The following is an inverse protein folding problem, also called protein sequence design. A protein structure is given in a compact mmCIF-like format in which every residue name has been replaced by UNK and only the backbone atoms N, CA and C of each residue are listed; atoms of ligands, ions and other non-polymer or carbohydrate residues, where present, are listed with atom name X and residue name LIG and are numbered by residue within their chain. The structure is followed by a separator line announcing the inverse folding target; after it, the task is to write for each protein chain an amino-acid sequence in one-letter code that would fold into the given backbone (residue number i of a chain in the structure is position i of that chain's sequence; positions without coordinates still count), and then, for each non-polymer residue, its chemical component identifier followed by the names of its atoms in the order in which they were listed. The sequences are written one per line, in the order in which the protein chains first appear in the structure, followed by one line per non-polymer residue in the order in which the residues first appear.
data_IF_854906575706
#
_entry.id   IF_854906575706
#
_cell.length_a   1.000
_cell.length_b   1.000
_cell.length_c   1.000
_cell.angle_alpha   90.00
_cell.angle_beta   90.00
_cell.angle_gamma   90.00
#
_symmetry.space_group_name_H-M   'P 1'
#
loop_
_entity.id
_entity.type
_entity.pdbx_description
1 polymer ?
#
# COMPACT_ATOMS: atom_id res chain seq x y z
N UNK A 1 47.82 -4.15 27.61
CA UNK A 1 47.13 -4.66 26.99
C UNK A 1 45.81 -4.34 27.46
N UNK A 2 44.92 -3.39 26.25
CA UNK A 2 43.88 -2.44 26.43
C UNK A 2 42.97 -4.03 27.25
N UNK A 3 42.20 -3.28 28.00
CA UNK A 3 41.05 -4.52 28.55
C UNK A 3 39.90 -4.14 27.40
N UNK A 4 39.40 -4.95 27.45
CA UNK A 4 38.40 -4.43 25.97
C UNK A 4 37.16 -4.19 27.35
N UNK A 5 36.41 -3.28 27.00
CA UNK A 5 34.95 -2.86 27.44
C UNK A 5 34.07 -4.12 27.34
N UNK A 6 33.64 -4.48 28.41
CA UNK A 6 31.74 -5.20 28.26
C UNK A 6 31.26 -4.89 27.69
N UNK A 7 30.24 -5.46 26.77
CA UNK A 7 28.77 -5.08 26.58
C UNK A 7 28.42 -4.40 27.08
N UNK A 8 27.84 -4.55 28.33
CA UNK A 8 27.18 -3.75 29.30
C UNK A 8 28.15 -2.57 29.80
N UNK A 9 29.66 -2.12 29.83
CA UNK A 9 29.78 -1.11 30.22
C UNK A 9 29.98 -0.26 28.62
N UNK A 10 29.67 -0.90 27.42
CA UNK A 10 29.77 0.42 26.33
C UNK A 10 28.52 0.42 25.99
N UNK A 11 27.30 -0.24 26.91
CA UNK A 11 25.61 0.47 26.78
C UNK A 11 25.89 1.24 27.83
N UNK A 12 26.21 1.20 28.79
CA UNK A 12 26.21 2.35 29.83
C UNK A 12 27.43 3.54 29.60
N UNK A 13 28.00 3.66 28.74
CA UNK A 13 29.01 4.63 28.57
C UNK A 13 28.70 5.26 27.50
N UNK A 14 27.61 4.81 26.50
CA UNK A 14 27.05 5.24 25.33
C UNK A 14 26.26 6.71 25.85
N UNK A 15 27.01 7.63 24.80
CA UNK A 15 26.14 8.71 24.95
C UNK A 15 24.94 9.06 24.72
N UNK A 16 24.20 9.88 25.32
CA UNK A 16 22.55 10.37 25.26
C UNK A 16 22.12 10.28 23.62
N UNK A 17 21.80 9.88 22.74
CA UNK A 17 21.20 10.53 21.39
C UNK A 17 20.02 11.40 22.07
N UNK A 18 19.98 12.68 21.00
CA UNK A 18 19.25 13.47 20.58
C UNK A 18 17.83 12.81 19.93
N UNK A 19 16.53 13.82 20.47
CA UNK A 19 15.44 13.32 19.72
C UNK A 19 15.61 13.16 17.95
N UNK A 20 15.45 12.08 17.80
CA UNK A 20 15.68 11.80 16.29
C UNK A 20 14.53 12.98 15.26
N UNK A 21 14.89 13.20 14.14
CA UNK A 21 14.34 14.09 13.25
C UNK A 21 13.82 12.64 11.98
N UNK A 22 12.96 12.37 11.41
CA UNK A 22 12.72 12.00 10.44
C UNK A 22 13.38 12.48 9.38
N UNK A 23 13.89 11.26 8.52
CA UNK A 23 14.64 11.53 7.41
C UNK A 23 14.16 12.22 6.29
N UNK A 24 12.68 12.57 6.06
CA UNK A 24 11.94 12.92 5.11
C UNK A 24 11.12 13.86 4.92
N UNK A 25 11.78 15.17 5.36
CA UNK A 25 10.49 15.88 5.94
C UNK A 25 9.71 16.72 4.57
N UNK A 26 8.45 16.85 4.30
CA UNK A 26 7.98 17.34 3.00
C UNK A 26 8.54 19.16 3.28
N UNK A 27 9.36 19.20 2.26
CA UNK A 27 9.76 20.75 2.12
C UNK A 27 8.66 21.65 1.17
N UNK A 28 8.49 23.21 1.19
CA UNK A 28 7.59 23.58 0.38
C UNK A 28 7.64 23.50 -0.80
N UNK A 29 7.19 23.10 -2.00
CA UNK A 29 6.98 22.65 -3.31
C UNK A 29 7.75 21.39 -3.63
N UNK A 30 8.30 20.52 -2.34
CA UNK A 30 8.39 18.87 -2.34
C UNK A 30 7.34 18.32 -3.10
N UNK A 31 7.65 17.21 -3.94
CA UNK A 31 7.12 15.91 -4.20
C UNK A 31 6.20 15.49 -3.30
N UNK A 32 6.74 15.47 -2.03
CA UNK A 32 6.02 14.72 -1.19
C UNK A 32 4.67 15.51 -0.53
N UNK A 33 4.77 16.61 -1.09
CA UNK A 33 3.45 17.25 -0.71
C UNK A 33 1.99 17.64 -1.76
N UNK A 34 1.18 17.11 -1.50
CA UNK A 34 0.16 17.68 -2.80
C UNK A 34 -0.13 19.35 -2.72
N UNK A 35 -1.06 19.69 -3.55
CA UNK A 35 -1.69 21.27 -3.27
C UNK A 35 -3.09 20.67 -2.73
N UNK A 36 -3.63 21.01 -1.74
CA UNK A 36 -4.67 20.44 -0.23
C UNK A 36 -6.04 21.07 -1.64
N UNK A 37 -5.63 22.03 -1.68
CA UNK A 37 -7.16 22.73 -2.34
C UNK A 37 -6.86 22.13 -3.97
N UNK A 38 -6.32 21.90 -5.11
CA UNK A 38 -6.70 20.83 -6.15
C UNK A 38 -7.13 19.42 -5.70
N UNK A 39 -6.26 18.73 -5.00
CA UNK A 39 -7.09 17.50 -4.64
C UNK A 39 -8.28 17.23 -4.18
N UNK A 40 -8.48 18.40 -3.10
CA UNK A 40 -9.93 18.84 -2.46
C UNK A 40 -11.19 18.96 -3.51
N UNK A 41 -10.72 19.62 -4.66
CA UNK A 41 -11.31 20.11 -5.70
C UNK A 41 -11.79 19.30 -6.81
N UNK A 42 -10.71 18.29 -6.76
CA UNK A 42 -10.71 16.42 -7.36
C UNK A 42 -11.81 15.95 -6.70
N UNK A 43 -11.32 15.84 -5.41
CA UNK A 43 -12.63 14.86 -4.68
C UNK A 43 -13.84 15.29 -4.45
N UNK A 44 -14.32 16.79 -4.38
CA UNK A 44 -15.87 17.03 -4.83
C UNK A 44 -16.40 17.25 -5.77
N UNK A 45 -15.28 17.24 -6.57
CA UNK A 45 -15.90 17.36 -8.41
C UNK A 45 -17.19 16.38 -8.73
N UNK A 46 -17.95 17.06 -9.93
CA UNK A 46 -18.75 16.00 -10.39
C UNK A 46 -18.12 14.85 -11.09
N UNK A 47 -18.80 13.39 -10.78
CA UNK A 47 -17.60 12.39 -11.42
C UNK A 47 -18.73 11.56 -12.01
N UNK A 48 -18.69 10.40 -12.81
CA UNK A 48 -19.35 9.24 -13.72
C UNK A 48 -18.93 8.18 -13.15
N UNK A 49 -19.83 7.53 -12.82
CA UNK A 49 -18.93 5.82 -12.82
C UNK A 49 -19.11 5.58 -13.64
N UNK A 50 -17.54 5.03 -14.38
CA UNK A 50 -17.53 4.22 -15.23
C UNK A 50 -17.31 2.55 -15.03
N UNK A 51 -17.14 2.20 -13.27
CA UNK A 51 -16.77 0.67 -13.40
C UNK A 51 -17.03 0.35 -11.81
N UNK A 52 -18.21 -0.75 -12.08
CA UNK A 52 -18.99 -0.84 -10.01
C UNK A 52 -18.58 -2.26 -10.12
N UNK A 53 -18.12 -2.99 -9.20
CA UNK A 53 -18.14 -4.56 -8.70
C UNK A 53 -17.65 -4.88 -7.14
N UNK A 54 -18.69 -5.53 -6.57
CA UNK A 54 -18.28 -6.66 -5.44
C UNK A 54 -16.94 -7.60 -5.80
N UNK A 55 -16.21 -7.69 -4.99
CA UNK A 55 -15.11 -8.44 -4.51
C UNK A 55 -15.66 -9.42 -3.97
N UNK A 56 -15.85 -10.70 -3.92
CA UNK A 56 -16.50 -11.73 -2.87
C UNK A 56 -15.25 -11.71 -1.93
N UNK A 57 -15.48 -12.61 -0.77
CA UNK A 57 -15.36 -12.80 0.52
C UNK A 57 -14.05 -13.64 -0.22
N UNK A 58 -12.48 -13.53 0.26
CA UNK A 58 -11.65 -14.41 0.19
C UNK A 58 -11.14 -14.58 -1.17
N UNK A 59 -10.88 -13.41 -2.08
CA UNK A 59 -10.96 -13.67 -3.60
C UNK A 59 -9.90 -12.33 -3.35
N UNK A 60 -9.61 -12.78 -5.37
CA UNK A 60 -8.74 -11.33 -5.80
C UNK A 60 -9.53 -10.79 -7.07
N UNK A 61 -9.35 -9.59 -7.17
CA UNK A 61 -9.83 -9.53 -8.80
C UNK A 61 -8.91 -7.84 -8.88
N UNK A 62 -8.18 -7.75 -10.32
CA UNK A 62 -7.62 -6.69 -11.11
C UNK A 62 -8.07 -6.07 -11.97
N UNK A 63 -8.21 -4.55 -12.13
CA UNK A 63 -8.96 -3.55 -12.80
C UNK A 63 -7.92 -2.79 -13.51
N UNK A 64 -8.19 -2.24 -14.70
CA UNK A 64 -7.51 -0.98 -14.67
C UNK A 64 -8.20 0.60 -14.27
N UNK A 65 -7.49 1.03 -14.01
CA UNK A 65 -8.22 2.79 -13.66
C UNK A 65 -6.67 3.82 -14.66
N UNK A 66 -7.54 4.10 -15.21
CA UNK A 66 -7.20 5.24 -16.70
C UNK A 66 -6.12 6.12 -15.42
N UNK A 67 -5.45 7.15 -16.13
CA UNK A 67 -4.92 8.27 -15.46
C UNK A 67 -5.92 9.33 -15.39
N UNK A 68 -5.99 10.18 -13.90
CA UNK A 68 -6.50 10.89 -13.67
C UNK A 68 -8.43 10.29 -13.41
N UNK A 69 -8.55 9.01 -13.40
CA UNK A 69 -9.65 8.59 -12.72
C UNK A 69 -10.07 8.43 -11.04
N UNK A 70 -10.85 8.71 -10.41
CA UNK A 70 -10.84 8.27 -9.33
C UNK A 70 -11.41 6.75 -8.58
N UNK A 71 -10.66 5.99 -7.91
CA UNK A 71 -10.89 4.58 -7.03
C UNK A 71 -11.01 4.53 -5.84
N UNK A 72 -12.60 4.46 -5.51
CA UNK A 72 -13.28 4.31 -4.01
C UNK A 72 -13.25 3.10 -4.25
N UNK A 73 -12.45 2.34 -2.71
CA UNK A 73 -12.99 1.02 -2.05
C UNK A 73 -13.42 1.05 -0.80
N UNK A 74 -14.58 0.77 -0.90
CA UNK A 74 -15.61 0.26 0.26
C UNK A 74 -15.74 -0.85 0.81
N UNK A 75 -16.66 -0.95 2.49
CA UNK A 75 -16.79 -1.96 3.13
C UNK A 75 -18.28 -2.09 3.34
N UNK A 76 -18.88 -2.45 1.89
CA UNK A 76 -20.45 -2.30 2.21
C UNK A 76 -21.47 -2.74 3.04
N UNK A 77 -20.69 -4.08 3.59
CA UNK A 77 -21.54 -4.82 4.76
C UNK A 77 -21.10 -4.77 6.60
N UNK A 78 -20.22 -3.89 5.97
CA UNK A 78 -19.35 -3.91 7.51
C UNK A 78 -17.46 -4.06 7.58
N UNK A 79 -17.03 -4.75 8.40
CA UNK A 79 -15.49 -4.67 8.59
C UNK A 79 -14.80 -5.96 7.85
N UNK A 80 -13.77 -5.57 6.74
CA UNK A 80 -13.17 -6.42 6.26
C UNK A 80 -12.04 -5.57 5.86
N UNK A 81 -10.53 -6.54 5.82
CA UNK A 81 -9.88 -5.92 5.36
C UNK A 81 -8.88 -6.26 3.75
N UNK A 82 -8.53 -5.21 3.08
CA UNK A 82 -8.00 -5.31 1.76
C UNK A 82 -6.79 -5.18 1.78
N UNK A 83 -6.39 -6.71 0.74
CA UNK A 83 -4.68 -6.13 0.66
C UNK A 83 -4.67 -5.65 -1.14
N UNK A 84 -3.73 -4.75 -0.76
CA UNK A 84 -4.14 -3.86 -2.60
C UNK A 84 -2.39 -3.65 -3.64
N UNK A 85 -2.49 -4.26 -4.12
CA UNK A 85 -1.11 -3.94 -5.08
C UNK A 85 -1.32 -3.13 -6.49
N UNK A 86 -0.73 -2.58 -6.94
CA UNK A 86 -0.71 -1.21 -7.94
C UNK A 86 0.61 -1.13 -8.55
N UNK A 87 0.19 -1.47 -9.88
CA UNK A 87 1.38 -1.37 -10.97
C UNK A 87 0.61 0.01 -12.14
N UNK A 88 1.71 0.33 -12.92
CA UNK A 88 1.51 1.25 -14.06
C UNK A 88 0.97 0.05 -15.10
N UNK A 89 -0.19 0.73 -15.66
CA UNK A 89 -1.01 -0.55 -16.72
C UNK A 89 -0.32 -0.77 -17.54
N UNK A 90 0.56 0.50 -18.07
CA UNK A 90 1.39 -0.07 -19.40
C UNK A 90 2.81 -0.40 -19.06
N UNK A 91 3.26 -1.11 -17.73
CA UNK A 91 4.60 -1.30 -17.69
C UNK A 91 4.56 -1.55 -16.25
N UNK A 92 4.12 -3.10 -15.89
CA UNK A 92 4.12 -4.28 -14.65
C UNK A 92 5.55 -3.55 -13.99
N UNK A 93 6.61 -3.45 -14.51
CA UNK A 93 7.82 -3.35 -13.90
C UNK A 93 7.93 -1.77 -12.73
N UNK A 94 7.05 -1.19 -13.06
CA UNK A 94 6.55 -0.03 -12.64
C UNK A 94 5.43 -0.33 -11.55
N UNK A 95 5.89 -0.53 -10.29
CA UNK A 95 4.76 -0.92 -9.37
C UNK A 95 5.23 -0.23 -7.90
N UNK A 96 4.10 -0.35 -7.06
CA UNK A 96 4.13 0.27 -6.08
C UNK A 96 5.18 -0.52 -4.82
N UNK A 97 6.25 0.69 -3.96
CA UNK A 97 6.58 0.22 -3.30
C UNK A 97 6.49 0.71 -1.81
N UNK A 98 5.88 -0.62 -1.16
CA UNK A 98 5.65 0.17 0.75
C UNK A 98 6.66 0.96 1.45
N UNK A 99 7.83 -0.10 1.28
CA UNK A 99 8.63 0.31 2.16
C UNK A 99 9.24 1.67 1.70
N UNK A 100 9.22 2.33 0.44
CA UNK A 100 9.91 4.12 0.67
C UNK A 100 8.51 4.70 0.49
N UNK A 101 6.94 4.40 0.56
CA UNK A 101 5.99 4.93 0.80
C UNK A 101 6.14 5.46 2.39
N UNK A 102 6.47 4.25 3.26
CA UNK A 102 6.62 4.32 4.40
C UNK A 102 8.15 5.26 4.89
N UNK A 103 8.81 5.13 4.44
CA UNK A 103 9.96 6.10 4.28
C UNK A 103 9.38 7.21 4.21
N UNK A 104 8.94 7.75 3.03
CA UNK A 104 8.45 9.13 3.00
C UNK A 104 7.34 9.67 3.93
N UNK A 105 6.47 9.26 4.04
CA UNK A 105 5.58 9.40 4.68
C UNK A 105 5.36 8.74 6.36
N UNK A 106 4.78 8.01 6.41
CA UNK A 106 4.72 6.63 7.66
C UNK A 106 4.62 5.72 7.38
N UNK A 107 4.22 4.71 8.60
CA UNK A 107 3.78 3.21 8.61
C UNK A 107 2.22 2.87 8.40
N UNK A 108 2.15 3.96 8.06
CA UNK A 108 0.20 4.25 7.95
C UNK A 108 0.03 5.58 6.86
N UNK A 109 -0.99 5.28 5.97
CA UNK A 109 -1.12 6.36 4.85
C UNK A 109 -2.69 6.79 5.24
N UNK A 110 -2.37 8.11 5.10
CA UNK A 110 -4.41 8.50 4.86
C UNK A 110 -4.36 9.33 3.65
N UNK A 111 -5.03 10.09 4.10
CA UNK A 111 -5.54 11.49 3.01
C UNK A 111 -4.72 12.35 2.28
N UNK A 112 -4.34 12.70 1.47
CA UNK A 112 -2.76 13.50 0.88
C UNK A 112 -1.68 12.71 0.58
N UNK A 113 -1.54 11.76 1.09
CA UNK A 113 -0.42 10.42 1.16
C UNK A 113 -0.75 10.19 -0.21
N UNK A 114 0.77 9.75 -0.47
CA UNK A 114 1.44 9.36 -2.09
C UNK A 114 1.40 8.12 -1.79
N UNK A 115 1.29 6.92 -3.17
CA UNK A 115 1.53 5.56 -2.97
C UNK A 115 2.90 6.04 -4.25
N UNK A 116 3.68 5.41 -4.12
CA UNK A 116 5.15 5.92 -4.66
C UNK A 116 5.35 4.76 -5.49
N UNK A 117 6.13 4.36 -6.68
CA UNK A 117 6.21 3.57 -7.49
C UNK A 117 8.03 3.17 -6.94
N UNK A 118 8.37 2.11 -7.37
CA UNK A 118 9.76 1.20 -7.30
C UNK A 118 10.70 2.07 -8.14
N UNK A 119 11.89 1.73 -7.82
CA UNK A 119 13.29 1.72 -8.61
C UNK A 119 13.35 1.49 -10.07
N UNK A 120 13.44 2.12 -11.54
CA UNK A 120 14.10 3.42 -11.65
C UNK A 120 12.75 4.49 -11.44
N UNK A 121 12.27 4.37 -11.25
CA UNK A 121 10.83 4.69 -11.69
C UNK A 121 10.29 6.26 -10.64
N UNK A 122 10.32 5.88 -9.23
CA UNK A 122 10.02 6.60 -8.19
C UNK A 122 9.57 7.62 -8.21
N UNK A 123 7.83 7.89 -9.06
CA UNK A 123 7.17 8.46 -9.00
C UNK A 123 5.91 7.99 -8.50
N UNK A 124 4.68 9.03 -8.18
CA UNK A 124 3.43 9.01 -7.67
C UNK A 124 2.44 7.94 -8.65
N UNK A 125 2.15 6.65 -8.56
CA UNK A 125 1.16 5.80 -8.63
C UNK A 125 -0.21 6.44 -8.58
N UNK A 126 -0.29 6.98 -7.38
CA UNK A 126 -1.50 7.32 -6.64
C UNK A 126 -1.74 8.30 -5.66
N UNK A 127 -2.65 9.49 -5.25
CA UNK A 127 -2.99 9.72 -4.01
C UNK A 127 -3.98 9.57 -3.40
N UNK A 128 -4.04 9.43 -2.13
CA UNK A 128 -5.39 8.86 -1.51
C UNK A 128 -6.00 10.04 -1.17
N UNK A 129 -7.40 10.63 -1.56
CA UNK A 129 -8.09 11.90 -1.72
C UNK A 129 -8.88 12.34 -0.55
N UNK A 130 -9.53 10.87 0.11
CA UNK A 130 -10.24 10.86 1.12
C UNK A 130 -10.53 9.57 1.94
N UNK A 131 -10.32 9.51 2.92
CA UNK A 131 -10.32 8.61 3.99
C UNK A 131 -11.13 8.07 5.02
N UNK A 132 -12.70 7.68 4.93
CA UNK A 132 -13.73 7.80 5.86
C UNK A 132 -13.03 7.48 7.44
N UNK A 133 -11.96 6.44 7.64
CA UNK A 133 -11.33 6.40 8.56
C UNK A 133 -10.06 6.77 9.43
N UNK A 134 -9.76 8.25 8.87
CA UNK A 134 -8.35 9.07 8.98
C UNK A 134 -8.83 9.71 10.39
N UNK A 135 -10.13 9.48 11.16
CA UNK A 135 -10.40 9.84 12.81
C UNK A 135 -9.80 8.67 13.31
N UNK A 136 -9.47 7.38 13.02
CA UNK A 136 -8.80 6.40 13.88
C UNK A 136 -7.24 7.27 14.25
N UNK A 137 -6.64 7.71 14.12
CA UNK A 137 -5.56 8.31 14.35
C UNK A 137 -4.37 7.72 14.93
N UNK A 138 -4.58 7.13 15.94
CA UNK A 138 -3.52 6.66 16.94
C UNK A 138 -4.15 5.65 18.68
N UNK A 139 -4.09 4.84 18.28
CA UNK A 139 -4.79 3.79 19.15
C UNK A 139 -3.44 3.73 20.26
N UNK A 140 -3.88 3.69 21.74
CA UNK A 140 -3.32 3.00 23.07
C UNK A 140 -2.49 2.33 22.68
N UNK A 141 -2.18 1.09 22.05
CA UNK A 141 -1.28 0.15 21.67
C UNK A 141 -0.54 0.70 20.77
N UNK A 142 -0.31 1.61 19.97
CA UNK A 142 0.18 2.68 18.91
C UNK A 142 -0.01 1.91 17.54
N UNK A 143 -1.32 1.46 17.08
CA UNK A 143 -2.14 0.72 16.22
C UNK A 143 -2.65 2.01 15.42
N UNK A 144 -2.61 1.81 13.99
CA UNK A 144 -3.24 2.84 13.36
C UNK A 144 -3.87 2.10 11.75
N UNK A 145 -4.99 2.70 10.74
CA UNK A 145 -5.07 2.27 9.79
C UNK A 145 -4.59 2.60 8.65
N UNK A 146 -4.74 1.46 7.53
CA UNK A 146 -3.76 1.85 6.57
C UNK A 146 -2.16 1.30 6.57
N UNK A 147 -2.33 -0.02 6.62
CA UNK A 147 -0.86 -0.32 6.71
C UNK A 147 0.15 -0.25 5.51
N UNK A 148 1.43 -0.25 6.42
CA UNK A 148 3.13 -0.62 5.16
C UNK A 148 4.28 -0.70 5.79
N UNK A 149 3.51 -1.63 7.04
CA UNK A 149 4.49 -2.47 7.97
C UNK A 149 4.39 -3.82 7.53
N UNK A 150 3.33 -4.20 7.36
CA UNK A 150 3.30 -5.72 6.90
C UNK A 150 3.34 -5.89 5.36
N UNK A 151 3.62 -7.48 4.62
CA UNK A 151 3.48 -7.96 3.48
C UNK A 151 2.70 -8.01 2.41
N UNK A 152 1.54 -9.12 3.10
CA UNK A 152 0.11 -9.98 2.57
C UNK A 152 0.04 -11.28 3.33
N UNK A 153 -0.81 -12.03 3.86
CA UNK A 153 -0.77 -12.96 3.81
C UNK A 153 -0.87 -14.22 2.77
N UNK A 154 -0.09 -14.75 3.09
CA UNK A 154 0.63 -16.06 2.27
C UNK A 154 0.35 -17.70 2.18
N UNK A 155 0.31 -18.48 1.12
CA UNK A 155 0.72 -19.77 1.38
C UNK A 155 1.83 -20.17 2.18
N UNK A 156 3.02 -19.95 1.98
CA UNK A 156 4.05 -20.15 2.43
C UNK A 156 4.33 -20.21 3.86
N UNK A 157 4.39 -18.88 3.94
CA UNK A 157 4.32 -18.40 5.69
C UNK A 157 3.28 -19.55 6.70
N UNK A 158 2.25 -19.65 6.07
CA UNK A 158 1.01 -20.44 7.05
C UNK A 158 1.50 -21.87 6.83
N UNK A 159 2.19 -22.63 5.42
CA UNK A 159 2.96 -24.01 6.15
C UNK A 159 3.69 -24.03 6.54
N UNK A 160 4.95 -22.84 6.46
CA UNK A 160 6.11 -22.88 7.48
C UNK A 160 5.66 -22.83 8.89
N UNK A 161 4.76 -22.09 9.26
CA UNK A 161 4.64 -22.38 10.61
C UNK A 161 3.15 -23.14 11.00
N UNK A 162 2.45 -24.00 10.10
CA UNK A 162 1.89 -24.85 10.70
C UNK A 162 1.77 -25.92 9.58
N UNK A 163 2.66 -26.59 9.11
CA UNK A 163 3.29 -27.58 8.69
C UNK A 163 2.15 -27.72 7.46
N UNK A 164 2.37 -28.75 6.61
CA UNK A 164 1.73 -28.96 4.86
C UNK A 164 -0.09 -29.05 4.82
N UNK A 165 -0.27 -29.74 6.32
CA UNK A 165 -1.75 -30.09 6.43
C UNK A 165 -2.64 -28.78 6.77
N UNK A 166 -1.96 -27.52 6.96
CA UNK A 166 -2.23 -26.18 7.07
C UNK A 166 -1.82 -25.43 5.34
N UNK A 167 -2.08 -26.33 3.80
CA UNK A 167 -1.90 -25.27 3.19
C UNK A 167 -3.36 -24.79 2.60
N UNK A 168 -3.68 -23.83 2.10
CA UNK A 168 -4.19 -23.08 2.17
C UNK A 168 -4.55 -21.97 0.94
N UNK A 169 -5.40 -21.93 -0.45
CA UNK A 169 -4.96 -21.52 -1.49
C UNK A 169 -5.91 -19.82 -2.02
N UNK A 170 -6.80 -19.37 -0.67
CA UNK A 170 -7.18 -18.15 -0.46
C UNK A 170 -6.93 -17.16 0.21
N UNK A 171 -5.11 -17.40 0.93
CA UNK A 171 -4.47 -16.17 1.05
C UNK A 171 -4.12 -15.00 0.12
N UNK A 172 -4.01 -13.89 0.41
CA UNK A 172 -3.98 -12.63 0.00
C UNK A 172 -2.73 -12.81 -1.23
N UNK A 173 -1.91 -13.28 -0.92
CA UNK A 173 -0.57 -13.48 -2.20
C UNK A 173 -1.49 -14.45 -3.46
N UNK A 174 -1.99 -15.63 -2.98
CA UNK A 174 -2.84 -16.53 -3.81
C UNK A 174 -3.74 -15.70 -4.71
N UNK A 175 -4.87 -15.45 -4.12
CA UNK A 175 -5.76 -14.42 -4.13
C UNK A 175 -5.21 -13.12 -5.71
N UNK A 176 -3.94 -12.48 -5.56
CA UNK A 176 -3.42 -11.23 -5.94
C UNK A 176 -2.90 -11.52 -7.64
N UNK A 177 -2.15 -12.98 -6.62
CA UNK A 177 -1.42 -14.02 -8.18
C UNK A 177 -2.42 -14.58 -9.04
N UNK A 178 -3.85 -15.04 -8.52
CA UNK A 178 -4.83 -15.46 -9.58
C UNK A 178 -5.32 -14.27 -10.61
N UNK A 179 -5.77 -13.20 -9.66
CA UNK A 179 -6.10 -11.86 -10.31
C UNK A 179 -5.44 -11.21 -11.90
N UNK A 180 -4.21 -11.27 -11.21
CA UNK A 180 -3.74 -10.74 -12.82
C UNK A 180 -2.93 -11.58 -13.34
N UNK A 181 -3.08 -12.70 -13.10
CA UNK A 181 -3.05 -13.57 -14.76
C UNK A 181 -3.62 -13.32 -16.48
N UNK A 182 -4.93 -12.68 -16.04
CA UNK A 182 -5.01 -11.98 -17.22
C UNK A 182 -4.63 -11.40 -17.96
N UNK A 183 -4.00 -10.35 -17.40
CA UNK A 183 -3.09 -9.07 -17.69
C UNK A 183 -1.77 -9.60 -17.90
N UNK A 184 -1.35 -10.80 -17.90
CA UNK A 184 0.50 -11.38 -18.34
C UNK A 184 0.79 -11.27 -17.58
N UNK A 185 0.56 -10.84 -15.90
CA UNK A 185 1.32 -11.13 -14.93
C UNK A 185 1.62 -12.55 -13.93
N UNK A 186 2.34 -12.83 -13.40
CA UNK A 186 2.35 -13.73 -12.64
C UNK A 186 2.82 -13.49 -11.13
N UNK A 187 3.04 -14.73 -10.43
CA UNK A 187 2.93 -14.58 -8.93
C UNK A 187 4.55 -13.53 -8.60
N UNK A 188 5.27 -13.78 -9.25
CA UNK A 188 6.76 -12.98 -9.00
C UNK A 188 6.62 -11.26 -9.31
N UNK A 189 5.13 -10.83 -10.39
CA UNK A 189 4.94 -9.45 -10.11
C UNK A 189 4.50 -9.21 -8.98
N UNK A 190 3.66 -9.74 -8.18
CA UNK A 190 3.18 -9.57 -6.57
C UNK A 190 4.02 -9.29 -6.10
N UNK A 191 3.60 -8.27 -5.24
CA UNK A 191 4.59 -7.20 -4.09
C UNK A 191 3.77 -6.89 -2.78
N UNK A 192 4.78 -6.12 -1.86
CA UNK A 192 4.33 -6.06 -0.51
C UNK A 192 2.69 -4.76 -1.08
N UNK A 193 1.44 -5.10 -0.16
CA UNK A 193 0.93 -4.38 -0.32
C UNK A 193 0.37 -2.92 0.58
N UNK A 194 0.10 -2.25 -0.01
CA UNK A 194 -0.90 -1.47 1.25
C UNK A 194 -2.73 -2.13 1.55
N UNK A 195 -2.11 -2.36 2.87
CA UNK A 195 -3.07 -2.97 3.87
C UNK A 195 -4.53 -2.30 4.23
N UNK A 196 -5.22 -2.17 3.22
CA UNK A 196 -6.24 -1.23 3.26
C UNK A 196 -7.58 -1.52 4.54
N UNK A 197 -8.24 -0.92 5.65
CA UNK A 197 -8.77 -0.60 6.28
C UNK A 197 -7.87 -2.01 7.88
N UNK A 198 -7.35 -2.39 7.62
CA UNK A 198 -6.36 -2.80 8.46
C UNK A 198 -5.71 -2.11 9.81
N UNK A 199 -6.21 -2.35 10.94
CA UNK A 199 -4.85 -2.12 12.72
C UNK A 199 -3.73 -2.74 12.81
N UNK A 200 -2.62 -2.13 12.75
CA UNK A 200 -1.30 -2.41 12.63
C UNK A 200 -0.36 -1.39 13.62
N UNK A 201 0.45 -2.26 14.74
CA UNK A 201 1.72 -1.72 14.60
C UNK A 201 2.66 -2.39 15.21
N UNK A 202 3.59 -1.49 16.03
CA UNK A 202 4.76 -2.20 16.58
C UNK A 202 4.77 -2.65 18.25
N UNK A 203 4.79 -3.17 19.07
CA UNK A 203 5.01 -3.50 20.47
C UNK A 203 6.25 -2.44 20.82
N UNK A 204 6.31 -2.63 22.55
CA UNK A 204 7.13 -1.93 22.89
C UNK A 204 9.24 -2.65 22.57
N UNK A 205 8.61 -4.24 22.21
CA UNK A 205 9.90 -4.99 21.28
C UNK A 205 9.89 -4.93 20.01
N UNK A 206 9.12 -3.80 19.59
CA UNK A 206 9.30 -3.65 17.68
C UNK A 206 8.75 -4.63 16.78
N UNK A 207 7.93 -5.68 17.52
CA UNK A 207 7.34 -6.72 16.66
C UNK A 207 5.86 -6.36 16.33
N UNK A 208 5.22 -6.80 15.33
CA UNK A 208 4.20 -6.76 14.70
C UNK A 208 2.95 -6.94 15.21
N UNK A 209 2.38 -6.20 15.43
CA UNK A 209 0.96 -6.93 15.82
C UNK A 209 -0.50 -6.26 14.59
N UNK A 210 -1.26 -6.87 15.01
CA UNK A 210 -2.64 -6.58 14.87
C UNK A 210 -4.15 -6.19 15.22
N UNK A 211 -4.57 -5.63 15.46
CA UNK A 211 -6.06 -5.34 15.79
C UNK A 211 -7.04 -5.50 14.89
N UNK A 212 -8.69 -5.10 15.46
CA UNK A 212 -9.86 -5.18 14.87
C UNK A 212 -9.64 -4.29 13.95
N UNK A 213 -9.97 -4.74 12.53
CA UNK A 213 -10.32 -3.60 11.52
C UNK A 213 -11.61 -2.47 12.28
N UNK A 214 -11.67 -0.92 12.45
CA UNK A 214 -12.55 -0.67 12.51
C UNK A 214 -14.18 -0.01 12.05
N UNK A 215 -13.83 -0.11 10.91
CA UNK A 215 -14.53 -0.08 9.67
C UNK A 215 -15.98 -0.18 9.44
N UNK A 216 -17.00 0.32 9.33
CA UNK A 216 -18.52 0.44 9.84
C UNK A 216 -19.20 0.23 7.85
N UNK A 217 -20.17 -0.38 7.47
CA UNK A 217 -20.97 -0.43 6.51
C UNK A 217 -21.01 0.95 6.03
N UNK A 218 -20.22 1.11 5.25
CA UNK A 218 -19.91 2.05 4.03
C UNK A 218 -18.75 3.51 4.07
N UNK A 219 -17.49 2.86 4.95
CA UNK A 219 -16.28 3.46 5.14
C UNK A 219 -15.55 2.92 3.99
N UNK A 220 -15.16 3.80 3.60
CA UNK A 220 -14.18 3.91 2.16
C UNK A 220 -12.79 4.33 2.58
N UNK A 221 -11.85 4.42 1.34
CA UNK A 221 -10.73 5.03 0.89
C UNK A 221 -10.98 5.31 -0.48
N UNK A 222 -10.05 6.75 -1.03
CA UNK A 222 -10.66 7.07 -2.35
C UNK A 222 -9.01 7.40 -2.86
N UNK A 223 -8.50 6.94 -4.12
CA UNK A 223 -7.72 7.19 -4.54
C UNK A 223 -7.63 8.01 -5.70
N UNK A 224 -7.04 9.12 -6.03
CA UNK A 224 -6.78 9.24 -7.71
C UNK A 224 -5.63 8.97 -8.35
N UNK A 225 -5.93 8.25 -9.42
CA UNK A 225 -4.82 7.62 -10.48
C UNK A 225 -3.89 8.74 -11.02
N UNK A 226 -2.57 8.91 -10.68
CA UNK A 226 -1.77 9.52 -11.28
C UNK A 226 -1.03 8.91 -12.22
N UNK A 227 -1.48 8.14 -12.46
CA UNK A 227 -0.77 7.44 -13.78
C UNK A 227 -2.17 6.78 -14.27
N UNK A 228 -1.74 6.04 -15.53
CA UNK A 228 -2.62 4.77 -15.57
C UNK A 228 -2.44 3.45 -14.88
N UNK A 229 -3.57 3.27 -14.36
CA UNK A 229 -2.91 1.94 -13.40
C UNK A 229 -3.30 0.49 -13.84
N UNK A 230 -2.81 -0.62 -13.30
CA UNK A 230 -3.59 -1.65 -13.25
C UNK A 230 -3.43 -1.91 -11.73
N UNK A 231 -4.73 -2.17 -10.70
CA UNK A 231 -5.09 -2.12 -9.54
C UNK A 231 -5.34 -3.92 -9.50
N UNK A 232 -5.07 -4.20 -8.12
CA UNK A 232 -5.31 -5.60 -7.88
C UNK A 232 -5.39 -5.54 -6.58
N UNK A 233 -7.12 -5.91 -6.35
CA UNK A 233 -7.71 -6.09 -4.35
C UNK A 233 -8.06 -7.50 -4.00
N UNK A 234 -6.92 -7.82 -3.14
CA UNK A 234 -7.63 -9.39 -2.32
C UNK A 234 -8.87 -8.77 -1.11
N UNK A 235 -9.31 -9.51 -0.75
CA UNK A 235 -10.30 -9.79 0.69
C UNK A 235 -9.82 -10.23 1.36
N UNK A 236 -8.62 -10.18 2.16
CA UNK A 236 -8.08 -10.98 2.84
C UNK A 236 -9.19 -12.08 3.85
N UNK A 237 -8.16 -13.39 3.82
CA UNK A 237 -9.38 -14.23 4.63
C UNK A 237 -9.50 -14.37 6.56
N UNK A 238 -8.92 -13.35 6.76
CA UNK A 238 -8.44 -12.82 7.71
C UNK A 238 -9.71 -12.42 8.44
N UNK A 239 -10.67 -11.42 7.25
CA UNK A 239 -11.85 -10.77 7.82
C UNK A 239 -11.57 -9.37 8.05
N UNK A 240 -11.77 -9.08 9.49
CA UNK A 240 -12.03 -8.13 10.09
C UNK A 240 -10.81 -7.87 11.18
N UNK A 241 -10.23 -9.17 10.84
CA UNK A 241 -9.21 -10.31 11.98
C UNK A 241 -9.60 -9.62 13.74
N UNK A 242 -10.84 -9.99 14.09
CA UNK A 242 -10.96 -10.01 15.35
C UNK A 242 -10.81 -11.39 15.90
N UNK A 243 -10.56 -12.69 14.72
CA UNK A 243 -10.45 -14.00 14.86
C UNK A 243 -9.60 -14.61 14.30
N UNK A 244 -8.37 -13.82 14.03
CA UNK A 244 -7.27 -14.29 13.13
C UNK A 244 -5.93 -14.87 13.56
N UNK A 245 -5.39 -16.34 13.20
CA UNK A 245 -4.95 -17.31 13.84
C UNK A 245 -4.00 -18.52 12.47
N UNK A 246 -3.11 -19.10 12.59
CA UNK A 246 -2.84 -19.98 11.74
C UNK A 246 -3.39 -21.05 12.16
N UNK A 247 -3.20 -21.93 10.74
CA UNK A 247 -3.23 -23.50 10.79
C UNK A 247 -4.90 -23.45 10.53
N UNK A 248 -5.34 -24.94 10.03
CA UNK A 248 -6.49 -25.00 9.31
C UNK A 248 -7.61 -25.12 10.44
N UNK A 249 -7.61 -24.90 11.61
CA UNK A 249 -8.83 -24.18 12.97
C UNK A 249 -9.17 -23.25 12.48
N UNK A 250 -8.15 -22.19 12.80
CA UNK A 250 -7.92 -20.51 12.46
C UNK A 250 -8.92 -20.04 11.29
N UNK A 251 -8.66 -20.95 10.08
CA UNK A 251 -9.47 -20.68 9.08
C UNK A 251 -10.62 -20.73 8.86
N UNK A 252 -11.06 -21.89 9.97
CA UNK A 252 -12.69 -22.26 10.15
C UNK A 252 -13.06 -21.40 10.48
N UNK A 253 -12.77 -20.60 11.50
CA UNK A 253 -13.02 -19.26 12.37
C UNK A 253 -13.00 -18.11 11.67
N UNK A 254 -12.08 -17.71 11.06
CA UNK A 254 -11.99 -17.00 10.27
C UNK A 254 -12.71 -16.26 9.30
N UNK A 255 -13.53 -17.45 8.48
CA UNK A 255 -14.47 -17.00 7.41
C UNK A 255 -15.74 -16.58 7.91
N UNK A 256 -16.22 -16.35 9.47
CA UNK A 256 -17.38 -16.12 9.83
C UNK A 256 -17.56 -14.65 9.96
N UNK A 257 -16.20 -14.04 9.81
CA UNK A 257 -16.00 -12.37 9.84
C UNK A 257 -15.19 -12.03 8.89
N UNK A 258 -15.08 -13.00 7.24
CA UNK A 258 -14.86 -12.28 6.49
C UNK A 258 -16.52 -11.32 5.55
N UNK A 259 -15.77 -10.62 5.22
CA UNK A 259 -17.40 -9.82 4.51
C UNK A 259 -16.42 -9.45 2.89
N UNK A 260 -18.01 -8.63 1.83
CA UNK A 260 -17.36 -8.23 0.74
C UNK A 260 -16.63 -7.13 0.89
N UNK A 261 -15.68 -6.93 -0.34
CA UNK A 261 -15.28 -5.28 -0.33
C UNK A 261 -15.88 -4.74 -1.91
N UNK A 262 -16.22 -3.73 -2.33
CA UNK A 262 -16.46 -2.79 -2.93
C UNK A 262 -15.79 -2.07 -3.86
N UNK A 263 -15.84 -2.36 -5.27
CA UNK A 263 -14.73 -0.94 -6.08
C UNK A 263 -15.67 -0.29 -7.08
N UNK A 264 -15.46 0.79 -7.14
CA UNK A 264 -15.97 1.71 -7.84
C UNK A 264 -14.64 2.54 -8.69
N UNK A 265 -15.07 2.83 -9.94
CA UNK A 265 -13.98 3.56 -10.65
C UNK A 265 -14.72 5.19 -11.22
N UNK A 266 -14.76 6.13 -11.14
CA UNK A 266 -14.89 7.04 -11.65
C UNK A 266 -14.10 8.21 -12.64
N UNK A 267 -14.65 8.85 -13.67
CA UNK A 267 -14.27 9.71 -13.99
C UNK A 267 -14.54 11.18 -13.78
N UNK A 268 -13.98 11.89 -13.93
CA UNK A 268 -13.86 13.28 -13.70
C UNK A 268 -14.73 14.06 -14.37
N UNK A 269 -16.24 14.49 -14.45
CA UNK A 269 -16.54 15.55 -15.80
C UNK A 269 -16.31 16.72 -15.39
N UNK A 270 -15.96 17.15 -16.47
CA UNK A 270 -14.44 18.43 -16.86
C UNK A 270 -13.79 18.93 -16.63
N UNK A 271 -13.06 17.00 -16.38
CA UNK A 271 -11.32 16.65 -16.01
C UNK A 271 -10.42 18.29 -16.57
N UNK A 272 -10.68 18.54 -17.77
CA UNK A 272 -9.23 19.55 -18.34
C UNK A 272 -10.20 20.74 -17.72
N UNK A 273 -11.43 21.35 -17.23
CA UNK A 273 -11.05 22.46 -16.28
C UNK A 273 -10.71 21.99 -15.19
N UNK A 274 -11.58 21.16 -14.32
CA UNK A 274 -10.60 20.98 -12.60
C UNK A 274 -8.84 21.15 -12.86
N UNK A 275 -8.11 20.52 -13.65
CA UNK A 275 -7.15 20.14 -13.55
C UNK A 275 -6.18 21.36 -14.56
N UNK A 276 -6.30 22.07 -15.43
CA UNK A 276 -5.70 23.08 -16.50
C UNK A 276 -5.18 23.60 -15.29
N UNK A 277 -3.46 23.70 -15.40
CA UNK A 277 -2.68 23.93 -15.13
C UNK A 277 -2.35 23.95 -13.90
N UNK A 278 -2.97 22.83 -13.36
CA UNK A 278 -3.12 23.04 -11.29
C UNK A 278 -2.74 21.40 -11.54
N UNK A 279 -2.90 20.56 -12.27
CA UNK A 279 -2.39 19.14 -11.65
C UNK A 279 -1.10 18.72 -13.05
N UNK A 280 -0.04 18.24 -12.69
CA UNK A 280 0.87 17.73 -13.80
C UNK A 280 1.19 16.12 -13.53
N UNK A 281 1.63 15.47 -14.47
CA UNK A 281 2.03 14.23 -14.22
C UNK A 281 3.17 14.01 -13.89
N UNK A 282 3.23 12.76 -12.90
CA UNK A 282 4.67 12.26 -12.21
C UNK A 282 5.58 11.80 -12.86
N UNK A 283 6.90 12.73 -13.13
CA UNK A 283 7.65 12.56 -13.93
C UNK A 283 9.09 11.50 -13.27
N UNK A 284 9.20 10.46 -14.01
CA UNK A 284 10.22 9.18 -13.44
C UNK A 284 11.50 10.23 -13.13
N UNK A 285 12.31 10.65 -11.94
CA UNK A 285 13.18 11.42 -11.58
C UNK A 285 14.77 11.23 -12.49
N UNK A 286 15.54 12.23 -12.77
CA UNK A 286 15.89 12.25 -14.44
C UNK A 286 17.56 11.61 -13.60
N UNK A 287 17.38 10.55 -13.36
CA UNK A 287 18.77 10.30 -12.08
C UNK A 287 19.84 9.85 -13.64
N UNK A 288 21.19 10.70 -13.82
CA UNK A 288 21.50 10.50 -14.84
C UNK A 288 23.46 9.81 -14.60
N UNK A 289 23.60 9.95 -13.20
CA UNK A 289 24.85 9.70 -12.62
C UNK A 289 25.43 7.88 -13.16
N UNK A 290 24.16 7.36 -13.93
CA UNK A 290 24.91 5.77 -14.16
C UNK A 290 25.54 4.95 -13.37
N UNK A 291 25.10 5.11 -11.93
CA UNK A 291 25.45 4.69 -10.77
C UNK A 291 27.27 4.64 -10.68
N UNK A 292 27.54 5.83 -11.13
CA UNK A 292 29.37 5.95 -11.28
C UNK A 292 29.39 5.09 -12.55
N UNK A 293 29.31 4.29 -13.22
CA UNK A 293 29.60 3.14 -14.23
C UNK A 293 29.98 4.24 -15.43
N UNK A 294 31.31 3.90 -15.81
CA UNK A 294 31.56 4.08 -17.32
C UNK A 294 31.45 2.64 -18.03
N UNK A 295 30.27 2.75 -19.08
CA UNK A 295 30.61 1.50 -19.72
C UNK A 295 31.43 1.57 -21.09
N UNK A 296 32.09 0.69 -21.59
CA UNK A 296 33.33 0.82 -22.45
C UNK A 296 32.47 0.88 -24.00
N UNK A 297 32.25 1.47 -25.05
CA UNK A 297 31.34 1.68 -26.48
C UNK A 297 32.14 0.73 -27.07
N UNK A 298 33.15 0.46 -26.55
CA UNK A 298 34.31 -0.81 -27.80
C UNK A 298 35.56 0.28 -28.35
N UNK A 299 36.06 -0.56 -29.14
CA UNK A 299 37.26 0.72 -29.44
C UNK A 299 36.50 1.27 -31.32
N UNK A 300 37.02 2.29 -30.54
CA UNK A 300 36.97 3.03 -32.36
C UNK A 300 37.79 2.87 -33.35
N UNK A 301 37.36 1.79 -34.74
CA UNK A 301 38.46 1.71 -35.67
C UNK A 301 39.26 3.56 -35.85
N UNK A 302 40.26 3.75 -35.74
CA UNK A 302 41.11 4.60 -36.24
C UNK A 302 41.55 4.27 -37.45
#
# INVERSE_FOLDING_TARGET
MSISQSNEERLKSRKPLPTPQPAYLPTAGSPLTVNPELYQSIQQSPRELVESFVLPIRSGRAWKAPAKSIVRISTPEGPQVGDLNIWNANNPRERFWASRTKQLHSSHVTTYDRLWSCLPYMRPLCTIISDSLSWYGVDETGGRVHDLLGTRCDPYINTLLSGPEASYDYHCHSNLTRAVLPFGLNESDIHDVINLFQVTGLDSRGRYFMNPCPAQPGDYIEFFAEQDLLMALSTCPGGDLSLWGFGSDSEKEMIKCCRPLKVEVFELVEESSILAGKWQEGRRPDYRGVHGMTVPEGEVRT
#
